data_IF_430447995083
#
_entry.id   IF_430447995083
#
_cell.length_a   1.000
_cell.length_b   1.000
_cell.length_c   1.000
_cell.angle_alpha   90.00
_cell.angle_beta   90.00
_cell.angle_gamma   90.00
#
_symmetry.space_group_name_H-M   'P 1'
#
loop_
_entity.id
_entity.type
_entity.pdbx_description
1 polymer ?
#
# COMPACT_ATOMS: atom_id res chain seq x y z
N UNK A 1 -3.32 -12.11 0.87
CA UNK A 1 -2.75 -11.61 -0.47
C UNK A 1 -1.99 -12.45 -2.00
N UNK A 2 -2.61 -12.71 -2.80
CA UNK A 2 -1.99 -13.51 -3.52
C UNK A 2 -1.27 -12.74 -4.97
N UNK A 3 0.26 -13.11 -4.98
CA UNK A 3 0.99 -12.58 -5.72
C UNK A 3 1.29 -13.54 -6.78
N UNK A 4 1.37 -13.27 -8.08
CA UNK A 4 1.30 -13.73 -9.47
C UNK A 4 3.07 -13.94 -9.36
N UNK A 5 3.11 -15.86 -9.47
CA UNK A 5 4.26 -16.74 -9.52
C UNK A 5 4.44 -16.99 -11.33
N UNK A 6 5.66 -16.98 -11.14
CA UNK A 6 6.23 -17.70 -13.03
C UNK A 6 7.39 -18.88 -12.21
N UNK A 7 7.34 -20.05 -13.15
CA UNK A 7 7.89 -20.89 -12.75
C UNK A 7 9.89 -20.64 -13.71
N UNK A 8 10.98 -20.90 -12.78
CA UNK A 8 12.20 -19.99 -13.62
C UNK A 8 13.23 -21.24 -13.04
N UNK A 9 13.71 -22.03 -14.09
CA UNK A 9 14.91 -22.51 -13.81
C UNK A 9 16.15 -22.12 -13.74
N UNK A 10 16.62 -22.77 -12.65
CA UNK A 10 18.05 -22.59 -11.79
C UNK A 10 18.65 -23.40 -11.74
N UNK A 11 20.43 -23.64 -12.18
CA UNK A 11 20.99 -24.37 -11.66
C UNK A 11 21.77 -23.85 -10.76
N UNK A 12 22.18 -25.34 -9.41
CA UNK A 12 22.81 -24.98 -8.43
C UNK A 12 23.80 -26.55 -8.35
N UNK A 13 24.65 -25.82 -7.26
CA UNK A 13 25.88 -26.78 -7.30
C UNK A 13 25.32 -28.87 -7.43
N UNK A 14 24.41 -28.75 -7.04
CA UNK A 14 24.11 -30.42 -7.30
C UNK A 14 23.12 -30.67 -8.54
N UNK A 15 22.60 -29.80 -9.46
CA UNK A 15 21.83 -29.75 -10.45
C UNK A 15 20.96 -28.97 -10.62
N UNK A 16 20.06 -29.10 -11.63
CA UNK A 16 19.17 -28.08 -12.15
C UNK A 16 18.02 -28.30 -11.38
N UNK A 17 16.96 -26.84 -11.09
CA UNK A 17 15.82 -27.14 -9.94
C UNK A 17 14.91 -26.34 -10.69
N UNK A 18 13.88 -26.46 -10.42
CA UNK A 18 12.76 -25.45 -11.35
C UNK A 18 11.98 -24.76 -9.50
N UNK A 19 11.64 -23.62 -9.70
CA UNK A 19 11.86 -22.53 -8.55
C UNK A 19 10.81 -21.64 -9.07
N UNK A 20 10.23 -21.41 -8.46
CA UNK A 20 8.80 -20.03 -7.84
C UNK A 20 9.49 -18.64 -8.21
N UNK A 21 9.30 -17.91 -8.76
CA UNK A 21 9.72 -16.35 -8.73
C UNK A 21 8.39 -15.72 -8.61
N UNK A 22 8.12 -14.37 -8.10
CA UNK A 22 7.25 -13.14 -8.79
C UNK A 22 7.17 -12.70 -10.50
N UNK A 23 6.02 -12.95 -10.59
CA UNK A 23 6.08 -13.21 -11.99
C UNK A 23 5.96 -11.00 -12.44
N UNK A 24 6.35 -10.61 -13.48
CA UNK A 24 5.83 -9.35 -13.67
C UNK A 24 6.59 -8.35 -13.01
N UNK A 25 6.56 -7.11 -13.36
CA UNK A 25 7.23 -6.09 -12.48
C UNK A 25 7.04 -6.40 -11.04
N UNK A 26 8.03 -6.37 -10.02
CA UNK A 26 8.28 -6.60 -9.09
C UNK A 26 7.04 -5.20 -8.00
N UNK A 27 6.56 -5.49 -6.50
CA UNK A 27 6.09 -4.78 -5.93
C UNK A 27 6.76 -3.22 -5.39
N UNK A 28 6.14 -2.00 -5.34
CA UNK A 28 6.48 -1.25 -5.04
C UNK A 28 5.88 -1.26 -3.52
N UNK A 29 6.22 -0.66 -2.59
CA UNK A 29 5.48 -0.21 -0.86
C UNK A 29 5.61 1.25 -0.76
N UNK A 30 4.46 1.84 -0.79
CA UNK A 30 4.03 2.51 -0.77
C UNK A 30 4.06 3.16 0.69
N UNK A 31 4.92 3.67 1.56
CA UNK A 31 4.25 4.13 2.94
C UNK A 31 3.46 5.65 2.96
N UNK A 32 2.36 6.13 3.55
CA UNK A 32 1.59 7.12 3.70
C UNK A 32 2.82 8.04 5.05
N UNK A 33 3.20 8.96 4.43
CA UNK A 33 4.09 9.39 5.69
C UNK A 33 3.72 9.99 6.67
N UNK A 34 4.33 10.27 8.02
CA UNK A 34 5.11 9.42 8.64
C UNK A 34 5.02 8.23 9.11
N UNK A 35 3.87 7.84 9.28
CA UNK A 35 3.41 6.82 9.96
C UNK A 35 3.57 5.32 9.62
N UNK A 36 3.45 5.52 8.04
CA UNK A 36 3.55 4.35 7.35
C UNK A 36 4.92 3.49 7.36
N UNK A 37 6.26 4.54 7.82
CA UNK A 37 7.55 4.31 7.63
C UNK A 37 7.91 2.99 8.60
N UNK A 38 7.74 2.94 9.16
CA UNK A 38 7.67 1.68 10.47
C UNK A 38 6.59 0.37 9.98
N UNK A 39 5.86 0.39 9.18
CA UNK A 39 5.69 -0.80 8.56
C UNK A 39 6.82 -1.43 7.24
N UNK A 40 7.57 -0.25 6.42
CA UNK A 40 8.56 -0.53 5.56
C UNK A 40 9.27 -2.08 5.41
N UNK A 41 9.91 -1.65 6.62
CA UNK A 41 11.50 -2.75 7.20
C UNK A 41 10.45 -4.40 7.48
N UNK A 42 9.48 -4.44 7.94
CA UNK A 42 8.47 -5.77 8.01
C UNK A 42 8.55 -6.34 6.72
N UNK A 43 7.66 -5.39 5.39
CA UNK A 43 7.76 -6.06 4.38
C UNK A 43 8.67 -6.50 3.57
N UNK A 44 9.86 -5.20 3.60
CA UNK A 44 11.23 -5.43 3.16
C UNK A 44 11.79 -7.04 3.95
N UNK A 45 11.19 -6.96 4.45
CA UNK A 45 12.26 -8.42 5.31
C UNK A 45 11.29 -9.92 4.65
N UNK A 46 10.08 -9.87 4.20
CA UNK A 46 9.38 -10.53 3.43
C UNK A 46 9.39 -10.58 2.06
N UNK A 47 10.26 -9.45 1.69
CA UNK A 47 9.81 -9.11 -0.11
C UNK A 47 10.79 -8.46 -0.26
N UNK A 48 12.40 -8.80 -0.12
CA UNK A 48 13.48 -8.02 -0.03
C UNK A 48 13.51 -7.19 -1.76
N UNK A 49 13.03 -7.70 -2.96
CA UNK A 49 12.77 -7.48 -4.24
C UNK A 49 12.28 -6.27 -4.31
N UNK A 50 11.39 -5.80 -3.44
CA UNK A 50 10.26 -4.90 -3.33
C UNK A 50 11.38 -3.40 -3.61
N UNK A 51 10.82 -2.40 -4.32
CA UNK A 51 10.79 -0.87 -3.97
C UNK A 51 10.26 -0.54 -3.04
N UNK A 52 10.89 0.95 -2.59
CA UNK A 52 10.27 1.82 -1.89
C UNK A 52 9.83 3.38 -3.17
N UNK A 53 8.33 3.44 -2.79
CA UNK A 53 8.17 4.80 -2.91
C UNK A 53 7.46 5.32 -1.67
N UNK A 54 7.31 7.00 -1.79
CA UNK A 54 7.04 7.67 -0.42
C UNK A 54 6.06 8.75 -0.87
N UNK A 55 4.97 8.56 -0.54
CA UNK A 55 3.72 9.95 -0.75
C UNK A 55 3.55 10.18 1.14
N UNK A 56 4.30 11.63 1.09
CA UNK A 56 3.71 12.49 1.93
C UNK A 56 2.69 13.20 2.01
N UNK A 57 1.91 13.46 3.07
CA UNK A 57 0.37 14.18 2.89
C UNK A 57 0.39 14.70 4.43
N UNK A 58 -0.22 15.90 4.80
CA UNK A 58 -0.46 16.56 5.98
C UNK A 58 -2.14 16.67 5.72
N UNK A 59 -2.64 16.72 6.71
CA UNK A 59 -4.15 17.38 7.37
C UNK A 59 -3.82 18.97 7.00
N UNK A 60 -4.49 20.06 6.44
CA UNK A 60 -4.65 21.34 6.50
C UNK A 60 -5.61 21.68 7.83
N UNK A 61 -5.02 22.81 9.02
CA UNK A 61 -5.68 22.38 10.01
C UNK A 61 -6.70 23.33 10.30
N UNK A 62 -6.91 24.25 8.87
CA UNK A 62 -7.81 25.05 9.18
C UNK A 62 -9.21 24.55 8.03
N UNK A 63 -8.89 23.96 7.17
CA UNK A 63 -9.57 23.59 6.10
C UNK A 63 -10.01 22.00 6.23
N UNK A 64 -9.08 21.31 6.87
CA UNK A 64 -9.10 19.83 7.30
C UNK A 64 -8.67 18.82 5.97
N UNK A 65 -8.51 19.34 4.99
CA UNK A 65 -8.33 18.67 3.84
C UNK A 65 -6.79 18.21 3.54
N UNK A 66 -7.24 16.50 2.97
CA UNK A 66 -5.21 16.53 3.44
C UNK A 66 -4.95 16.88 2.03
N UNK A 67 -3.61 17.08 2.18
CA UNK A 67 -2.52 18.23 1.34
C UNK A 67 -1.65 17.13 0.92
N UNK A 68 -0.91 17.22 -0.30
CA UNK A 68 0.10 16.39 -0.49
C UNK A 68 1.32 17.17 -0.90
N UNK A 69 2.38 16.58 -0.21
CA UNK A 69 3.34 17.94 -0.11
C UNK A 69 4.98 16.84 -0.51
N UNK A 70 4.84 15.50 -0.79
CA UNK A 70 5.84 14.60 -0.82
C UNK A 70 5.28 13.56 -2.03
N UNK A 71 5.62 13.41 -3.30
CA UNK A 71 5.53 12.23 -3.88
C UNK A 71 6.43 11.47 -4.77
N UNK A 72 6.88 10.63 -4.64
CA UNK A 72 8.39 10.20 -5.01
C UNK A 72 8.41 8.63 -5.58
N UNK A 73 7.98 8.14 -6.73
CA UNK A 73 7.59 6.51 -7.10
C UNK A 73 9.10 5.88 -8.15
N UNK A 74 8.90 5.07 -8.24
CA UNK A 74 9.61 4.25 -9.40
C UNK A 74 9.16 4.68 -10.83
N UNK A 75 9.54 5.36 -12.05
CA UNK A 75 9.54 5.38 -12.85
C UNK A 75 8.16 4.40 -13.78
N UNK A 76 8.23 3.28 -13.61
CA UNK A 76 7.68 2.58 -13.66
C UNK A 76 6.55 1.95 -13.06
N UNK A 77 5.78 3.10 -12.28
CA UNK A 77 4.78 2.26 -11.34
C UNK A 77 3.42 1.83 -12.36
N UNK A 78 3.20 2.25 -13.36
CA UNK A 78 2.40 1.68 -13.87
C UNK A 78 2.17 0.18 -14.29
N UNK A 79 3.35 -0.49 -14.21
CA UNK A 79 3.63 -1.74 -14.58
C UNK A 79 3.84 -2.72 -13.30
N UNK A 80 3.78 -1.85 -12.36
CA UNK A 80 3.77 -2.73 -10.87
C UNK A 80 2.45 -2.66 -10.09
N UNK A 81 3.23 -3.21 -8.93
CA UNK A 81 1.45 -3.72 -7.99
C UNK A 81 2.04 -3.02 -6.57
N UNK A 82 1.34 -1.60 -6.28
CA UNK A 82 1.68 -0.55 -5.17
C UNK A 82 0.50 -1.37 -4.01
N UNK A 83 1.48 -1.46 -3.31
CA UNK A 83 0.85 -1.68 -1.84
C UNK A 83 1.61 -0.41 -1.13
N UNK A 84 -0.11 0.27 -0.35
CA UNK A 84 -0.08 1.87 0.08
C UNK A 84 -0.13 0.81 1.75
N UNK A 85 0.84 1.38 2.15
CA UNK A 85 0.92 0.92 3.61
C UNK A 85 0.91 2.21 5.21
N UNK A 86 -0.37 1.89 5.94
CA UNK A 86 -0.32 2.64 6.76
C UNK A 86 -0.60 2.08 8.00
N UNK A 87 -0.52 2.35 9.19
CA UNK A 87 -0.84 1.73 10.89
C UNK A 87 -2.01 1.36 10.78
N UNK A 88 -3.10 2.70 10.22
CA UNK A 88 -3.96 3.27 10.82
C UNK A 88 -5.33 3.32 9.84
N UNK A 89 -6.12 3.06 9.50
CA UNK A 89 -7.12 3.03 8.06
C UNK A 89 -8.33 4.23 9.30
N UNK A 90 -8.57 5.24 9.62
CA UNK A 90 -9.21 5.87 10.51
C UNK A 90 -10.52 5.96 9.89
N UNK A 91 -10.62 7.68 9.44
CA UNK A 91 -11.52 8.27 8.25
C UNK A 91 -11.43 7.65 6.90
N UNK A 92 -10.63 7.55 6.15
CA UNK A 92 -10.34 7.22 5.20
C UNK A 92 -9.63 8.12 4.22
N UNK A 93 -9.60 9.27 4.64
CA UNK A 93 -9.10 10.42 4.00
C UNK A 93 -8.01 10.14 3.53
N UNK A 94 -6.57 10.00 4.35
CA UNK A 94 -5.45 10.04 3.99
C UNK A 94 -5.29 8.62 2.88
N UNK A 95 -5.71 7.58 3.33
CA UNK A 95 -5.86 6.45 1.94
C UNK A 95 -6.75 6.94 0.88
N UNK A 96 -7.58 7.42 0.77
CA UNK A 96 -8.39 7.91 -0.42
C UNK A 96 -7.57 8.73 -1.64
N UNK A 97 -6.71 9.67 -1.07
CA UNK A 97 -5.98 10.75 -0.75
C UNK A 97 -4.73 9.95 -1.93
N UNK A 98 -4.05 8.88 -1.19
CA UNK A 98 -2.99 8.70 -1.87
C UNK A 98 -3.66 7.14 -2.52
N UNK A 99 -4.54 6.96 -2.90
CA UNK A 99 -4.78 5.86 -4.05
C UNK A 99 -5.25 6.67 -5.28
N UNK A 100 -5.97 7.92 -5.04
CA UNK A 100 -5.76 8.79 -6.23
C UNK A 100 -4.61 9.29 -6.79
N UNK A 101 -3.68 9.63 -5.84
CA UNK A 101 -2.56 10.51 -6.47
C UNK A 101 -2.12 9.15 -7.11
N UNK A 102 -1.69 7.86 -6.52
CA UNK A 102 -1.00 6.70 -7.76
C UNK A 102 -1.53 6.90 -8.54
N UNK A 103 -3.04 6.91 -8.69
CA UNK A 103 -4.21 6.37 -9.77
C UNK A 103 -3.76 7.58 -11.16
N UNK A 104 -3.81 8.67 -11.08
CA UNK A 104 -3.24 10.03 -11.04
C UNK A 104 -1.75 9.77 -11.77
N UNK A 105 -1.01 9.45 -11.72
CA UNK A 105 0.36 9.00 -11.91
C UNK A 105 -0.13 7.70 -12.69
N UNK A 106 -1.18 6.79 -12.95
CA UNK A 106 -0.72 5.81 -13.95
C UNK A 106 -0.88 4.40 -13.27
N UNK A 107 -0.73 4.18 -12.03
CA UNK A 107 -0.73 2.81 -10.90
C UNK A 107 -1.89 2.33 -11.30
N UNK A 108 -1.67 1.18 -12.02
CA UNK A 108 -2.98 0.22 -12.37
C UNK A 108 -3.53 -0.65 -11.04
N UNK A 109 -2.88 -1.19 -10.58
CA UNK A 109 -3.29 -2.39 -9.08
C UNK A 109 -2.64 -1.92 -7.80
N UNK A 110 -3.22 -1.53 -7.53
CA UNK A 110 -3.40 -1.07 -5.76
C UNK A 110 -4.07 -2.20 -4.76
N UNK A 111 -3.03 -1.89 -3.56
CA UNK A 111 -3.54 -2.81 -2.67
C UNK A 111 -3.50 -1.50 -1.40
N UNK A 112 -4.27 -1.79 -0.47
CA UNK A 112 -4.03 -1.08 1.14
C UNK A 112 -3.96 -1.93 1.96
N UNK A 113 -2.66 -2.31 2.99
CA UNK A 113 -2.51 -2.32 3.73
C UNK A 113 -2.16 -1.78 5.11
N UNK A 114 -3.11 -2.30 5.95
CA UNK A 114 -2.88 -1.50 7.29
C UNK A 114 -3.13 -2.53 8.40
N UNK A 115 -2.88 -1.75 9.86
CA UNK A 115 -2.91 -2.69 11.01
C UNK A 115 -4.02 -2.50 11.79
N UNK A 116 -4.72 -1.61 11.69
CA UNK A 116 -5.96 -1.56 12.31
C UNK A 116 -7.33 -0.50 11.50
N UNK A 117 -7.85 -1.00 11.24
CA UNK A 117 -9.25 -0.57 10.23
C UNK A 117 -10.06 0.05 11.50
N UNK A 118 -10.87 0.63 11.17
CA UNK A 118 -12.34 1.61 11.54
C UNK A 118 -13.27 1.03 10.43
N UNK A 119 -14.81 0.88 10.48
CA UNK A 119 -15.67 0.42 9.57
C UNK A 119 -15.82 1.46 8.69
N UNK A 120 -15.66 2.79 9.27
CA UNK A 120 -15.98 3.97 8.60
C UNK A 120 -15.61 3.84 7.72
N UNK A 121 -13.41 4.21 8.09
CA UNK A 121 -12.78 3.95 7.21
C UNK A 121 -12.53 3.25 5.37
N UNK A 122 -12.96 1.96 6.20
CA UNK A 122 -12.96 1.06 5.20
C UNK A 122 -14.06 0.92 4.20
N UNK A 123 -15.82 1.33 4.47
CA UNK A 123 -16.46 1.52 3.81
C UNK A 123 -16.04 3.43 3.13
N UNK A 124 -15.44 3.93 3.21
CA UNK A 124 -14.79 5.12 3.03
C UNK A 124 -14.05 5.00 2.12
N UNK A 125 -12.95 4.15 1.94
CA UNK A 125 -12.31 3.74 1.01
C UNK A 125 -13.13 3.04 -0.33
N UNK A 126 -13.76 1.89 -0.12
CA UNK A 126 -14.36 0.68 -0.82
C UNK A 126 -15.62 1.91 -1.50
N UNK A 127 -16.11 2.86 -1.16
CA UNK A 127 -17.05 3.43 -1.99
C UNK A 127 -16.22 4.18 -3.02
N UNK A 128 -15.38 4.40 -2.46
CA UNK A 128 -14.38 5.96 -3.37
C UNK A 128 -13.08 4.86 -4.36
N UNK A 129 -13.51 4.24 -4.17
CA UNK A 129 -12.17 3.24 -4.57
C UNK A 129 -12.94 1.48 -4.52
N UNK A 130 -14.08 0.90 -5.43
CA UNK A 130 -14.06 -0.23 -5.25
C UNK A 130 -13.08 -1.20 -5.99
N UNK A 131 -12.13 -1.15 -6.96
CA UNK A 131 -10.68 -1.29 -7.37
C UNK A 131 -9.75 -1.62 -6.33
N UNK A 132 -9.91 -1.11 -5.10
CA UNK A 132 -8.71 -1.19 -4.46
C UNK A 132 -9.18 -2.41 -3.46
N UNK A 133 -8.54 -3.80 -3.11
CA UNK A 133 -8.08 -4.44 -1.62
C UNK A 133 -7.78 -4.09 -0.51
N UNK A 134 -8.56 -4.07 0.40
CA UNK A 134 -7.99 -3.67 1.57
C UNK A 134 -7.41 -4.57 2.95
N UNK A 135 -6.87 -5.16 3.43
CA UNK A 135 -5.92 -5.72 4.22
C UNK A 135 -6.08 -5.27 4.90
N UNK A 136 -6.34 -5.51 6.31
CA UNK A 136 -6.26 -4.67 7.66
C UNK A 136 -5.80 -6.56 8.60
N UNK A 137 -4.90 -6.01 9.39
CA UNK A 137 -4.99 -7.28 10.17
C UNK A 137 -5.67 -7.20 11.72
N UNK A 138 -5.92 -6.35 12.32
CA UNK A 138 -7.51 -6.21 12.65
C UNK A 138 -8.63 -5.28 12.38
N UNK A 139 -9.84 -5.44 12.74
CA UNK A 139 -10.85 -4.14 13.02
C UNK A 139 -11.54 -3.83 13.93
N UNK A 140 -11.70 -2.96 14.28
CA UNK A 140 -12.02 -2.10 15.73
C UNK A 140 -13.39 -2.05 15.34
N UNK A 141 -14.28 -1.77 16.14
CA UNK A 141 -15.77 -1.46 16.53
C UNK A 141 -16.42 -0.36 15.26
N UNK A 142 -15.57 0.33 16.28
CA UNK A 142 -16.26 2.26 15.45
C UNK A 142 -14.99 3.05 16.07
N UNK A 143 -15.07 4.21 15.05
CA UNK A 143 -14.33 5.43 15.55
C UNK A 143 -14.70 6.33 16.38
N UNK A 144 -13.74 6.76 17.66
CA UNK A 144 -14.05 7.50 17.98
C UNK A 144 -14.53 9.10 18.11
N UNK A 145 -15.42 10.00 18.53
CA UNK A 145 -16.08 11.16 18.44
C UNK A 145 -14.33 12.20 17.93
N UNK A 146 -12.92 11.84 18.16
CA UNK A 146 -11.99 12.59 18.01
C UNK A 146 -11.81 12.08 16.33
N UNK A 147 -11.85 10.45 15.48
CA UNK A 147 -11.88 10.31 14.34
C UNK A 147 -10.39 9.73 14.35
N UNK A 148 -10.42 9.17 15.53
CA UNK A 148 -9.22 8.25 15.75
C UNK A 148 -9.91 6.81 16.16
N UNK A 149 -9.20 5.20 16.32
CA UNK A 149 -9.56 4.32 16.70
C UNK A 149 -8.82 3.99 18.17
#
# INVERSE_FOLDING_TARGET
MILPLKNVEIETPIGKSTQKELAGKKLVIVPILRAGLGMVDGVLQMIPSAKVGHIGMYRDEETLKPHEYFFKMPPDIEERECIIVDPMLATGGSANMAIGALKKRGAKNIRLAVLVAAPEGVKAVQEANPDVDIYAAAEDEKLMDNGYI
#
